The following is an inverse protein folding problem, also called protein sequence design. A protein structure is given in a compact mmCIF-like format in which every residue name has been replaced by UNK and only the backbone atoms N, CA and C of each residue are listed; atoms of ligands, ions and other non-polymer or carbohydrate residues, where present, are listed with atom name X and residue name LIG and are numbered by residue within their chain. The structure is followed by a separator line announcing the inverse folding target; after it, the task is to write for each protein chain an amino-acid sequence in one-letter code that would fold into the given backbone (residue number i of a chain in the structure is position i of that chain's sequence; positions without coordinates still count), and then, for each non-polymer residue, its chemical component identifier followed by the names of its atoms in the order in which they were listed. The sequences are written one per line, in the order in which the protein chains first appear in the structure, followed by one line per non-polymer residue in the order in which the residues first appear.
data_IF_043985194825
#
_entry.id   IF_043985194825
#
_cell.length_a   1.000
_cell.length_b   1.000
_cell.length_c   1.000
_cell.angle_alpha   90.00
_cell.angle_beta   90.00
_cell.angle_gamma   90.00
#
_symmetry.space_group_name_H-M   'P 1'
#
loop_
_entity.id
_entity.type
_entity.pdbx_description
1 polymer ?
#
# COMPACT_ATOMS: atom_id res chain seq x y z
N UNK A 1 13.14 11.38 -10.86
CA UNK A 1 13.67 10.55 -10.04
C UNK A 1 13.71 9.06 -9.96
N UNK A 2 14.78 8.22 -8.98
CA UNK A 2 14.62 6.68 -8.54
C UNK A 2 13.64 6.94 -7.70
N UNK A 3 12.36 6.11 -8.04
CA UNK A 3 11.35 5.77 -6.89
C UNK A 3 12.09 5.07 -5.71
N UNK A 4 12.28 5.17 -4.31
CA UNK A 4 12.60 3.90 -3.68
C UNK A 4 11.32 2.90 -4.09
N UNK A 5 11.60 1.47 -3.21
CA UNK A 5 10.32 0.19 -3.42
C UNK A 5 9.47 0.82 -2.94
N UNK A 6 9.18 1.37 -2.21
CA UNK A 6 8.39 1.82 -1.20
C UNK A 6 7.23 2.89 -2.07
N UNK A 7 7.66 3.47 -3.19
CA UNK A 7 6.81 4.31 -3.56
C UNK A 7 5.66 3.72 -4.63
N UNK A 8 4.27 3.81 -4.60
CA UNK A 8 3.31 3.83 -5.22
C UNK A 8 3.72 3.63 -6.38
N UNK A 9 3.35 2.34 -7.57
CA UNK A 9 3.95 2.58 -8.96
C UNK A 9 2.80 2.41 -9.66
N UNK A 10 2.85 3.27 -11.18
CA UNK A 10 2.04 3.16 -12.00
C UNK A 10 1.29 2.14 -12.64
N UNK A 11 2.19 1.50 -12.52
CA UNK A 11 1.78 0.13 -12.46
C UNK A 11 0.09 -0.80 -11.84
N UNK A 12 0.84 -0.66 -10.84
CA UNK A 12 0.27 -1.30 -9.61
C UNK A 12 -1.76 -0.81 -9.47
N UNK A 13 -1.42 1.10 -9.73
CA UNK A 13 -2.43 2.20 -9.62
C UNK A 13 -3.30 1.39 -11.55
N UNK A 14 -2.70 1.37 -12.29
CA UNK A 14 -3.55 1.03 -13.49
C UNK A 14 -3.67 -0.56 -13.34
N UNK A 15 -3.30 -1.46 -12.78
CA UNK A 15 -4.56 -2.50 -12.23
C UNK A 15 -5.90 -2.00 -11.33
N UNK A 16 -5.31 -1.80 -10.35
CA UNK A 16 -6.65 -1.36 -9.49
C UNK A 16 -7.92 -0.21 -10.54
N UNK A 17 -7.27 0.73 -11.52
CA UNK A 17 -8.55 0.95 -11.79
C UNK A 17 -8.67 -0.34 -13.52
N UNK A 18 -8.79 -0.88 -13.48
CA UNK A 18 -9.51 -2.54 -13.91
C UNK A 18 -10.39 -2.85 -13.41
N UNK A 19 -10.38 -2.93 -11.99
CA UNK A 19 -11.52 -3.48 -11.20
C UNK A 19 -12.79 -2.43 -11.86
N UNK A 20 -13.97 -3.44 -11.78
CA UNK A 20 -15.23 -3.04 -12.38
C UNK A 20 -15.94 -3.54 -10.90
N UNK A 21 -15.77 -4.55 -10.89
CA UNK A 21 -16.88 -5.26 -9.67
C UNK A 21 -16.82 -3.85 -8.35
N UNK A 22 -18.04 -3.71 -7.69
CA UNK A 22 -18.08 -3.14 -6.63
C UNK A 22 -17.04 -3.82 -5.63
N UNK A 23 -16.28 -2.76 -4.58
CA UNK A 23 -15.68 -3.08 -3.53
C UNK A 23 -16.23 -2.33 -2.08
N UNK A 24 -16.10 -3.34 -1.37
CA UNK A 24 -16.46 -2.74 0.31
C UNK A 24 -16.05 -1.84 0.82
N UNK A 25 -14.46 -2.14 0.88
CA UNK A 25 -13.26 -1.48 1.41
C UNK A 25 -11.98 -1.14 0.81
N UNK A 26 -11.44 -0.42 0.72
CA UNK A 26 -10.09 0.46 0.04
C UNK A 26 -9.22 0.47 0.94
N UNK A 27 -7.88 -0.05 0.87
CA UNK A 27 -6.79 0.75 1.64
C UNK A 27 -5.53 0.42 1.22
N UNK A 28 -4.65 1.75 1.81
CA UNK A 28 -4.12 2.79 1.06
C UNK A 28 -3.04 3.57 2.31
N UNK A 29 -1.79 3.58 2.54
CA UNK A 29 -0.92 4.25 3.37
C UNK A 29 -1.56 5.25 3.55
N UNK A 30 -1.17 6.41 2.53
CA UNK A 30 -1.19 7.61 2.04
C UNK A 30 -2.54 8.00 1.75
N UNK A 31 -3.30 9.14 2.41
CA UNK A 31 -4.48 9.72 1.94
C UNK A 31 -4.40 10.13 0.77
N UNK A 32 -5.88 9.99 0.26
CA UNK A 32 -6.31 10.64 -1.25
C UNK A 32 -6.49 12.03 -1.28
N UNK A 33 -5.18 12.67 -1.70
CA UNK A 33 -5.48 14.15 -2.09
C UNK A 33 -6.82 14.60 -2.06
N UNK A 34 -6.60 15.49 -1.04
CA UNK A 34 -7.87 16.38 -0.94
C UNK A 34 -8.96 15.64 -0.17
N UNK A 35 -8.45 14.83 0.76
CA UNK A 35 -9.82 14.27 1.61
C UNK A 35 -10.02 15.06 2.75
N UNK A 36 -9.09 16.07 2.88
CA UNK A 36 -9.23 16.95 3.78
C UNK A 36 -10.60 17.76 3.81
N UNK A 37 -11.03 18.28 2.90
CA UNK A 37 -12.04 18.83 2.32
C UNK A 37 -13.15 18.37 2.78
N UNK A 38 -13.91 17.06 3.12
CA UNK A 38 -14.40 16.41 3.26
C UNK A 38 -14.75 15.83 4.87
N UNK A 39 -13.84 16.56 5.25
CA UNK A 39 -14.04 16.41 7.13
C UNK A 39 -13.71 17.49 7.94
N UNK A 40 -12.88 17.84 9.18
CA UNK A 40 -12.59 18.76 10.11
C UNK A 40 -11.11 19.29 9.84
N UNK A 41 -10.76 19.81 8.39
CA UNK A 41 -9.44 20.00 8.74
C UNK A 41 -8.97 21.35 9.44
N UNK A 42 -9.98 21.87 9.76
CA UNK A 42 -9.81 23.08 10.72
C UNK A 42 -9.44 21.98 12.20
N UNK A 43 -10.02 21.06 12.64
CA UNK A 43 -9.40 20.68 13.67
C UNK A 43 -7.82 20.18 13.26
N UNK A 44 -7.59 19.38 12.36
CA UNK A 44 -6.30 18.97 11.67
C UNK A 44 -5.81 19.85 11.91
N UNK A 45 -5.51 20.91 11.05
CA UNK A 45 -4.83 21.72 11.14
C UNK A 45 -4.93 22.97 12.61
N UNK A 46 -5.27 22.56 13.66
CA UNK A 46 -5.00 22.88 14.98
C UNK A 46 -4.23 22.29 15.49
N UNK A 47 -4.44 20.73 15.21
CA UNK A 47 -3.53 19.73 15.87
C UNK A 47 -2.48 19.71 15.19
N UNK A 48 -2.18 19.74 13.75
CA UNK A 48 -0.53 19.71 13.14
C UNK A 48 -0.44 21.33 11.93
N UNK A 49 -0.19 22.08 12.51
CA UNK A 49 -0.23 23.22 11.76
C UNK A 49 0.38 23.54 10.47
N UNK A 50 1.49 22.61 10.49
CA UNK A 50 2.37 22.50 9.42
C UNK A 50 1.52 21.90 8.21
N UNK A 51 0.48 21.42 8.44
CA UNK A 51 -0.42 21.13 7.41
C UNK A 51 -0.99 22.36 6.48
N UNK A 52 -1.39 23.03 7.04
CA UNK A 52 -2.18 24.37 6.93
C UNK A 52 -1.65 24.82 5.07
N UNK A 53 -0.89 24.64 4.98
CA UNK A 53 -0.70 25.32 3.83
C UNK A 53 -0.70 24.28 2.68
N UNK A 54 -0.60 22.80 3.03
CA UNK A 54 -0.77 21.64 1.97
C UNK A 54 -2.05 21.49 1.93
N UNK A 55 -2.42 21.77 2.79
CA UNK A 55 -4.02 21.84 2.63
C UNK A 55 -5.26 22.45 1.99
N UNK A 56 -4.94 23.97 2.23
CA UNK A 56 -5.18 25.39 1.57
C UNK A 56 -4.66 25.24 -0.21
N UNK A 57 -3.22 24.61 -0.35
CA UNK A 57 -3.32 24.45 -1.84
C UNK A 57 -4.14 23.31 -2.44
N UNK A 58 -4.21 22.32 -2.11
CA UNK A 58 -4.74 21.04 -2.25
C UNK A 58 -3.69 20.17 -2.49
N UNK A 59 -2.46 20.06 -2.22
CA UNK A 59 -1.02 19.15 -2.13
C UNK A 59 -1.32 17.94 -0.83
N UNK A 60 -1.62 18.10 0.28
CA UNK A 60 -1.72 16.96 0.79
C UNK A 60 -1.85 15.59 0.76
N UNK A 61 -1.18 14.69 -0.01
CA UNK A 61 -1.98 13.25 0.05
C UNK A 61 -1.55 12.82 -1.69
N UNK A 62 -2.21 11.68 -1.85
CA UNK A 62 -1.40 11.15 -2.80
C UNK A 62 -3.02 11.69 -4.03
N UNK A 63 -2.30 11.66 -5.45
CA UNK A 63 -2.99 12.05 -6.57
C UNK A 63 -3.73 10.58 -7.35
N UNK A 64 -2.69 9.51 -7.15
CA UNK A 64 -3.31 8.24 -7.39
C UNK A 64 -4.63 7.67 -6.55
N UNK A 65 -4.49 8.12 -5.16
CA UNK A 65 -5.31 7.11 -4.34
C UNK A 65 -6.58 8.11 -4.52
N UNK A 66 -6.75 9.23 -4.71
CA UNK A 66 -7.80 10.13 -5.31
C UNK A 66 -8.46 10.08 -6.77
N UNK A 67 -7.78 9.41 -7.36
CA UNK A 67 -8.44 8.70 -8.49
C UNK A 67 -9.17 7.53 -8.75
N UNK A 68 -8.24 6.81 -8.13
CA UNK A 68 -8.91 5.63 -7.65
C UNK A 68 -10.31 5.41 -6.13
N UNK A 69 -10.29 6.52 -5.73
CA UNK A 69 -11.41 7.05 -4.40
C UNK A 69 -12.90 7.45 -5.48
N UNK A 70 -12.37 8.35 -6.68
CA UNK A 70 -13.27 8.44 -7.55
C UNK A 70 -13.75 7.80 -8.69
N UNK A 71 -12.82 6.43 -8.51
CA UNK A 71 -13.16 5.67 -9.98
C UNK A 71 -14.06 4.58 -9.06
N UNK A 72 -13.65 3.78 -7.91
CA UNK A 72 -14.46 3.16 -7.56
C UNK A 72 -15.27 3.23 -6.31
N UNK A 73 -15.45 4.05 -5.67
CA UNK A 73 -16.46 4.65 -4.50
C UNK A 73 -16.53 3.73 -3.78
N UNK A 74 -16.01 3.00 -3.18
CA UNK A 74 -16.00 2.49 -1.86
C UNK A 74 -16.67 2.63 -0.45
N UNK A 75 -17.50 1.92 -0.21
CA UNK A 75 -18.36 2.19 1.06
C UNK A 75 -18.03 2.45 1.97
N UNK A 76 -16.30 2.14 2.18
CA UNK A 76 -15.36 2.23 3.16
C UNK A 76 -13.73 2.71 2.60
N UNK A 77 -13.23 3.46 2.94
CA UNK A 77 -11.47 3.87 2.56
C UNK A 77 -10.69 3.80 4.23
N UNK A 78 -9.67 3.31 4.31
CA UNK A 78 -8.77 3.21 5.54
C UNK A 78 -7.65 3.66 4.96
N UNK A 79 -6.44 4.97 5.59
CA UNK A 79 -5.38 5.35 5.38
C UNK A 79 -4.48 5.38 6.75
N UNK A 80 -3.35 5.81 6.67
CA UNK A 80 -2.39 5.63 7.85
C UNK A 80 -1.13 7.13 7.44
N UNK A 81 -0.33 7.00 7.40
CA UNK A 81 1.16 7.88 6.85
C UNK A 81 1.00 8.83 8.04
N UNK A 82 0.27 9.83 7.66
CA UNK A 82 -0.02 11.14 8.80
C UNK A 82 0.18 11.10 10.05
N UNK A 83 0.15 9.88 10.39
CA UNK A 83 0.32 9.78 12.21
C UNK A 83 -0.71 10.90 13.11
N UNK A 84 -2.03 11.20 12.18
CA UNK A 84 -3.11 11.52 12.99
C UNK A 84 -4.37 10.72 12.93
N UNK A 85 -5.66 10.61 13.56
CA UNK A 85 -6.28 10.16 14.05
C UNK A 85 -7.27 11.38 12.72
N UNK A 86 -8.07 10.94 11.81
CA UNK A 86 -8.97 12.22 10.65
C UNK A 86 -10.11 11.04 9.96
N UNK A 87 -11.29 11.44 10.24
CA UNK A 87 -12.21 11.19 9.68
C UNK A 87 -13.00 12.08 8.64
N UNK A 88 -13.56 11.43 7.35
CA UNK A 88 -14.09 12.29 6.22
C UNK A 88 -15.01 11.42 5.82
N UNK A 89 -16.21 12.16 5.30
CA UNK A 89 -17.30 11.96 4.35
C UNK A 89 -17.34 11.89 3.02
N UNK A 90 -17.07 11.59 2.08
CA UNK A 90 -17.35 11.65 0.77
C UNK A 90 -18.29 11.68 0.14
N UNK A 91 -19.23 12.65 -0.82
CA UNK A 91 -20.15 12.22 -0.71
C UNK A 91 -20.04 12.16 -2.91
N UNK A 92 -20.14 10.86 -3.07
CA UNK A 92 -19.66 11.14 -4.64
C UNK A 92 -20.53 11.48 -6.07
N UNK A 93 -20.96 13.07 -6.00
CA UNK A 93 -22.16 13.37 -6.94
C UNK A 93 -23.89 13.73 -5.86
N UNK A 94 -24.30 14.41 -6.26
CA UNK A 94 -25.68 15.27 -5.21
C UNK A 94 -26.38 14.11 -5.03
N UNK A 95 -27.11 12.69 -5.34
CA UNK A 95 -27.51 11.28 -4.96
C UNK A 95 -26.37 10.13 -5.05
N UNK A 96 -25.09 10.80 -5.15
CA UNK A 96 -24.27 9.09 -5.15
C UNK A 96 -24.02 8.47 -4.24
N UNK A 97 -23.18 7.34 -4.05
CA UNK A 97 -22.58 6.64 -2.75
C UNK A 97 -21.85 7.27 -2.03
N UNK A 98 -21.73 6.86 -0.40
CA UNK A 98 -21.37 7.71 -0.04
C UNK A 98 -19.69 6.74 0.83
N UNK A 99 -18.72 7.38 0.64
CA UNK A 99 -16.97 7.07 1.42
C UNK A 99 -17.13 7.30 2.54
N UNK A 100 -16.83 6.28 3.78
CA UNK A 100 -17.04 6.71 4.70
C UNK A 100 -15.01 6.49 4.97
N UNK A 101 -14.11 7.74 4.97
CA UNK A 101 -13.14 7.90 5.47
C UNK A 101 -12.31 8.01 6.25
N UNK A 102 -11.68 7.06 6.83
CA UNK A 102 -10.77 7.05 8.33
C UNK A 102 -9.03 6.27 8.60
N UNK A 103 -8.54 7.52 8.54
CA UNK A 103 -7.06 7.46 8.93
C UNK A 103 -6.74 7.28 10.63
N UNK A 104 -5.67 6.63 10.85
CA UNK A 104 -5.45 6.31 12.14
C UNK A 104 -4.09 6.54 12.43
N UNK A 105 -3.78 6.64 13.64
CA UNK A 105 -2.43 7.07 14.07
C UNK A 105 -1.40 5.78 14.30
N UNK A 106 0.07 6.74 14.20
CA UNK A 106 0.88 5.82 14.63
C UNK A 106 0.92 5.08 16.07
N UNK A 107 1.14 3.43 16.11
CA UNK A 107 1.19 2.67 17.12
C UNK A 107 2.31 3.00 18.60
N UNK A 108 1.53 3.87 19.02
CA UNK A 108 2.36 4.61 20.19
C UNK A 108 1.33 5.35 21.08
N UNK A 109 2.45 4.58 22.68
CA UNK A 109 1.75 5.35 23.97
C UNK A 109 0.62 6.02 23.52
N UNK A 110 -0.60 6.42 24.00
CA UNK A 110 -1.28 7.91 23.95
C UNK A 110 -2.76 7.77 22.52
N UNK A 111 -1.97 7.43 21.54
CA UNK A 111 -2.25 7.99 20.45
C UNK A 111 -3.29 7.01 19.90
N UNK A 112 -4.11 7.72 18.51
CA UNK A 112 -5.96 7.13 18.37
C UNK A 112 -5.40 6.08 16.89
N UNK A 113 -4.71 5.09 17.69
CA UNK A 113 -3.57 4.03 16.55
C UNK A 113 -4.84 2.90 16.55
N UNK A 114 -6.23 2.68 17.05
CA UNK A 114 -6.93 1.62 16.93
C UNK A 114 -8.64 1.92 16.93
N UNK A 115 -9.29 1.32 15.61
CA UNK A 115 -10.64 1.40 15.29
C UNK A 115 -11.33 -0.25 15.62
N UNK A 116 -12.05 -0.44 15.94
CA UNK A 116 -12.89 -1.44 15.54
C UNK A 116 -14.38 -0.73 14.83
N UNK A 117 -14.60 -1.65 13.88
CA UNK A 117 -15.85 -1.44 13.14
C UNK A 117 -16.37 -2.89 12.82
N UNK A 118 -18.08 -2.71 13.34
CA UNK A 118 -18.56 -3.79 12.60
C UNK A 118 -19.74 -3.43 11.60
N UNK A 119 -19.08 -4.34 10.46
CA UNK A 119 -19.38 -4.51 9.51
C UNK A 119 -20.56 -5.57 8.54
N UNK A 120 -21.59 -4.80 8.29
CA UNK A 120 -22.82 -6.19 7.64
C UNK A 120 -22.31 -7.06 6.69
N UNK A 121 -22.14 -8.65 7.10
CA UNK A 121 -21.75 -9.35 5.50
C UNK A 121 -22.87 -10.45 5.81
N UNK A 122 -23.16 -11.03 4.55
CA UNK A 122 -24.06 -12.37 4.63
C UNK A 122 -23.40 -13.54 5.15
N UNK A 123 -24.02 -14.66 6.20
CA UNK A 123 -23.43 -15.64 6.80
C UNK A 123 -22.48 -16.39 6.08
N UNK A 124 -21.61 -16.62 6.29
CA UNK A 124 -20.45 -17.98 5.30
C UNK A 124 -19.58 -18.50 6.04
N UNK A 125 -18.29 -19.08 5.44
CA UNK A 125 -17.27 -19.34 6.04
C UNK A 125 -16.36 -18.99 6.65
N UNK A 126 -16.26 -17.46 6.30
CA UNK A 126 -15.66 -16.30 6.67
C UNK A 126 -13.97 -17.10 6.31
N UNK A 127 -13.70 -17.23 4.88
CA UNK A 127 -12.84 -17.61 4.38
C UNK A 127 -11.69 -16.37 3.68
N UNK A 128 -10.33 -16.20 3.30
CA UNK A 128 -10.06 -15.59 2.28
C UNK A 128 -9.93 -16.12 1.37
N UNK A 129 -9.73 -16.04 0.33
CA UNK A 129 -10.06 -16.11 -1.32
C UNK A 129 -9.59 -15.52 -1.91
N UNK A 130 -8.66 -16.00 -3.19
CA UNK A 130 -8.46 -14.70 -4.31
C UNK A 130 -9.83 -14.55 -5.11
N UNK A 131 -10.25 -13.05 -5.13
CA UNK A 131 -10.83 -12.55 -6.03
C UNK A 131 -10.66 -12.86 -7.49
N UNK A 132 -12.22 -13.52 -8.39
CA UNK A 132 -12.11 -13.64 -9.72
C UNK A 132 -11.33 -12.73 -10.92
N UNK A 133 -11.63 -11.65 -10.59
CA UNK A 133 -11.81 -10.44 -11.37
C UNK A 133 -10.26 -9.44 -11.20
N UNK A 134 -9.60 -9.96 -9.94
CA UNK A 134 -8.27 -9.34 -9.47
C UNK A 134 -7.37 -10.48 -10.01
N UNK A 135 -7.47 -11.91 -9.84
CA UNK A 135 -6.92 -13.11 -11.11
C UNK A 135 -6.41 -12.88 -12.60
N UNK A 136 -7.97 -12.70 -12.53
CA UNK A 136 -7.89 -11.90 -14.30
C UNK A 136 -7.20 -10.58 -14.71
N UNK A 137 -7.01 -9.77 -13.99
CA UNK A 137 -6.36 -8.63 -13.95
C UNK A 137 -4.79 -8.81 -13.40
N UNK A 138 -4.32 -9.28 -12.74
CA UNK A 138 -2.84 -9.69 -12.58
C UNK A 138 -2.40 -10.95 -13.79
N UNK A 139 -3.17 -11.47 -14.30
CA UNK A 139 -3.07 -12.49 -15.43
C UNK A 139 -2.91 -11.93 -16.44
N UNK A 140 -3.61 -11.06 -17.35
CA UNK A 140 -3.20 -9.56 -18.15
C UNK A 140 -2.39 -8.36 -18.13
N UNK A 141 -2.15 -8.16 -17.05
CA UNK A 141 -0.86 -7.24 -16.87
C UNK A 141 0.50 -7.62 -16.74
N UNK A 142 0.51 -9.11 -16.37
CA UNK A 142 1.89 -10.11 -15.95
C UNK A 142 2.52 -9.52 -17.27
N UNK A 143 2.37 -9.72 -18.61
CA UNK A 143 2.95 -9.35 -19.81
C UNK A 143 3.29 -8.02 -20.19
N UNK A 144 2.82 -6.78 -19.18
CA UNK A 144 3.26 -5.62 -19.34
C UNK A 144 3.48 -5.44 -17.99
N UNK A 145 4.48 -5.83 -17.45
CA UNK A 145 4.82 -5.84 -16.15
C UNK A 145 6.33 -5.09 -16.59
N UNK A 146 6.73 -3.78 -15.65
CA UNK A 146 7.46 -2.52 -15.97
C UNK A 146 8.95 -3.25 -15.16
N UNK A 147 9.59 -4.05 -16.29
CA UNK A 147 11.51 -4.38 -16.29
C UNK A 147 12.18 -3.20 -15.62
N UNK A 148 11.44 -1.83 -15.99
CA UNK A 148 12.33 -0.60 -16.30
C UNK A 148 12.14 0.36 -15.51
N UNK A 149 12.93 1.61 -16.12
CA UNK A 149 12.24 3.21 -15.44
C UNK A 149 11.18 4.01 -15.99
N UNK A 150 11.30 2.53 -17.69
CA UNK A 150 10.53 3.55 -18.20
C UNK A 150 8.57 2.87 -18.01
N UNK A 151 7.45 3.83 -17.96
CA UNK A 151 6.42 3.56 -18.09
C UNK A 151 5.92 2.36 -19.22
N UNK A 152 4.80 2.21 -18.50
CA UNK A 152 4.33 0.57 -18.87
C UNK A 152 3.31 1.42 -20.29
N UNK A 153 3.40 0.41 -21.44
CA UNK A 153 2.31 0.83 -22.15
C UNK A 153 1.49 -0.25 -21.95
N UNK A 154 0.26 0.54 -21.69
CA UNK A 154 -1.08 -0.23 -21.22
C UNK A 154 -2.51 0.18 -22.31
N UNK A 155 -1.90 0.29 -23.51
CA UNK A 155 -2.78 0.56 -24.55
C UNK A 155 -3.60 -0.70 -24.96
N UNK A 156 -2.58 -2.46 -24.87
CA UNK A 156 -3.03 -3.62 -24.97
C UNK A 156 -3.85 -4.26 -24.08
N UNK A 157 -4.38 -3.83 -22.59
CA UNK A 157 -4.53 -4.30 -21.74
C UNK A 157 -6.08 -4.79 -21.92
N UNK A 158 -7.22 -4.56 -22.35
CA UNK A 158 -8.64 -4.87 -22.51
C UNK A 158 -8.71 -5.89 -23.40
N UNK A 159 -7.38 -6.45 -24.48
CA UNK A 159 -7.81 -7.14 -25.07
C UNK A 159 -7.68 -8.95 -24.42
N UNK A 160 -8.60 -9.50 -25.20
CA UNK A 160 -8.74 -11.20 -24.11
C UNK A 160 -9.15 -11.10 -23.24
N UNK A 161 -9.85 -9.79 -22.11
CA UNK A 161 -10.55 -9.63 -20.91
C UNK A 161 -11.45 -10.90 -20.61
N UNK A 162 -12.13 -10.87 -21.80
CA UNK A 162 -13.81 -11.54 -21.28
C UNK A 162 -12.80 -12.72 -20.94
N UNK A 163 -12.40 -13.69 -22.15
CA UNK A 163 -11.62 -14.72 -22.60
C UNK A 163 -10.71 -15.59 -21.37
N UNK A 164 -9.75 -14.29 -20.51
CA UNK A 164 -8.95 -14.33 -19.49
C UNK A 164 -9.95 -14.91 -18.11
N UNK A 165 -10.96 -14.15 -18.44
CA UNK A 165 -12.04 -14.39 -16.68
C UNK A 165 -12.54 -15.69 -17.14
N UNK A 166 -12.99 -16.09 -18.12
CA UNK A 166 -13.72 -17.52 -18.30
C UNK A 166 -12.48 -18.69 -17.82
N UNK A 167 -11.29 -17.99 -18.44
CA UNK A 167 -9.66 -18.81 -18.16
C UNK A 167 -9.93 -18.77 -16.75
N UNK A 168 -9.66 -17.95 -16.05
CA UNK A 168 -9.42 -18.08 -14.46
C UNK A 168 -10.55 -18.28 -13.57
N UNK A 169 -12.00 -18.39 -14.26
CA UNK A 169 -13.13 -18.64 -13.33
C UNK A 169 -12.88 -20.73 -13.35
N UNK A 170 -12.42 -20.85 -14.56
CA UNK A 170 -11.86 -22.61 -14.54
C UNK A 170 -11.19 -23.14 -14.10
N UNK A 171 -9.91 -22.36 -13.58
CA UNK A 171 -9.15 -22.46 -13.03
C UNK A 171 -9.70 -22.36 -11.31
N UNK A 172 -10.39 -21.61 -11.06
CA UNK A 172 -10.71 -21.12 -9.38
C UNK A 172 -11.83 -22.66 -9.15
N UNK A 173 -12.72 -22.82 -10.53
CA UNK A 173 -13.19 -24.07 -10.25
C UNK A 173 -12.88 -25.32 -10.07
N UNK A 174 -12.00 -25.48 -10.75
CA UNK A 174 -11.14 -26.74 -10.80
C UNK A 174 -10.15 -26.75 -9.30
N UNK A 175 -9.60 -25.86 -9.07
CA UNK A 175 -8.64 -25.87 -7.76
C UNK A 175 -9.35 -25.34 -6.50
N UNK A 176 -10.33 -24.91 -6.23
CA UNK A 176 -11.07 -23.66 -5.37
C UNK A 176 -10.25 -22.72 -5.36
N UNK A 177 -10.50 -21.29 -4.69
CA UNK A 177 -10.60 -19.94 -4.43
C UNK A 177 -9.53 -19.67 -3.24
N UNK A 178 -9.08 -20.51 -2.51
CA UNK A 178 -8.66 -20.53 -1.00
C UNK A 178 -6.85 -20.21 -1.80
N UNK A 179 -6.39 -18.81 -0.57
CA UNK A 179 -5.07 -19.08 -1.24
C UNK A 179 -3.62 -19.60 -1.07
N UNK A 180 -2.82 -20.29 -1.56
CA UNK A 180 -1.55 -21.11 -1.09
C UNK A 180 -1.21 -21.25 0.05
N UNK A 181 -0.77 -22.03 1.11
CA UNK A 181 -0.04 -22.07 2.50
C UNK A 181 0.91 -20.87 2.61
N UNK A 182 1.46 -20.24 3.83
CA UNK A 182 2.50 -19.43 3.42
C UNK A 182 3.43 -19.88 4.04
N UNK A 183 4.43 -19.91 3.81
CA UNK A 183 5.95 -20.27 4.09
C UNK A 183 7.00 -18.78 4.59
N UNK A 184 7.56 -19.17 6.07
CA UNK A 184 8.32 -18.24 5.78
C UNK A 184 9.86 -18.24 5.14
N UNK A 185 9.93 -16.76 4.60
CA UNK A 185 11.02 -16.31 3.51
C UNK A 185 11.96 -15.66 4.09
N UNK A 186 11.70 -15.45 5.33
CA UNK A 186 12.76 -14.80 6.39
C UNK A 186 13.06 -15.42 7.84
N UNK A 187 13.89 -15.34 8.58
CA UNK A 187 13.88 -15.64 10.04
C UNK A 187 13.78 -14.52 11.08
N UNK A 188 12.93 -15.40 11.58
CA UNK A 188 12.34 -13.81 12.97
C UNK A 188 13.73 -13.43 13.57
N UNK A 189 13.08 -11.82 13.46
CA UNK A 189 14.62 -11.12 14.66
C UNK A 189 14.44 -11.80 15.69
N UNK A 190 15.94 -11.63 16.34
CA UNK A 190 16.00 -12.38 17.57
C UNK A 190 17.20 -11.65 18.16
N UNK A 191 17.08 -10.47 19.02
CA UNK A 191 17.71 -9.78 19.48
C UNK A 191 18.72 -10.43 20.53
N UNK A 192 19.39 -11.19 20.48
CA UNK A 192 20.47 -12.00 21.12
C UNK A 192 21.41 -12.58 20.02
N UNK A 193 21.41 -12.22 18.63
CA UNK A 193 21.81 -12.41 17.20
C UNK A 193 22.46 -10.77 16.74
N UNK A 194 23.89 -11.15 17.07
CA UNK A 194 24.84 -10.20 16.80
C UNK A 194 24.32 -10.06 14.78
N UNK A 195 23.76 -9.20 14.04
CA UNK A 195 23.36 -8.76 13.05
C UNK A 195 24.83 -9.25 12.13
N UNK A 196 25.60 -10.42 11.51
CA UNK A 196 26.49 -10.66 11.16
C UNK A 196 26.02 -10.08 9.47
N UNK A 197 27.46 -9.30 9.02
CA UNK A 197 26.62 -8.19 8.15
C UNK A 197 27.25 -9.97 6.84
N UNK A 198 26.67 -10.30 6.48
CA UNK A 198 26.83 -11.37 5.49
C UNK A 198 26.33 -11.40 4.30
N UNK A 199 27.13 -11.93 3.50
CA UNK A 199 26.81 -11.67 1.99
C UNK A 199 25.61 -11.18 1.57
N UNK A 200 24.57 -10.56 0.85
CA UNK A 200 23.54 -10.11 0.30
C UNK A 200 23.26 -11.37 0.09
N UNK A 201 22.20 -12.21 0.38
CA UNK A 201 21.58 -13.19 -0.23
C UNK A 201 20.95 -12.92 -1.22
N UNK A 202 21.99 -13.59 -2.38
CA UNK A 202 21.61 -13.25 -3.90
C UNK A 202 19.81 -13.10 -3.98
N UNK A 203 19.45 -12.92 -5.00
CA UNK A 203 17.79 -13.02 -5.63
C UNK A 203 17.57 -14.39 -5.51
N UNK A 204 16.39 -14.36 -4.45
CA UNK A 204 15.64 -15.62 -3.66
C UNK A 204 14.55 -15.78 -4.38
N UNK A 205 14.09 -16.08 -5.38
CA UNK A 205 12.77 -16.36 -5.57
C UNK A 205 11.42 -16.33 -3.90
N UNK A 206 10.16 -15.50 -4.31
CA UNK A 206 9.48 -15.78 -3.40
C UNK A 206 8.45 -17.24 -3.60
N UNK A 207 8.60 -18.26 -2.89
CA UNK A 207 7.99 -19.10 -2.72
C UNK A 207 6.21 -19.33 -2.64
N UNK A 208 5.76 -18.03 -2.65
CA UNK A 208 4.24 -17.41 -2.52
C UNK A 208 3.93 -17.16 -4.07
N UNK A 209 4.73 -15.73 -4.31
CA UNK A 209 4.76 -15.59 -5.60
C UNK A 209 4.88 -16.62 -6.63
N UNK A 210 6.16 -17.40 -6.64
CA UNK A 210 5.45 -18.73 -7.28
C UNK A 210 4.55 -20.03 -7.49
N UNK A 211 4.13 -20.00 -6.53
CA UNK A 211 3.20 -20.47 -6.36
C UNK A 211 1.79 -20.07 -6.81
N UNK A 212 1.51 -18.39 -6.61
CA UNK A 212 0.77 -17.60 -7.49
C UNK A 212 0.85 -17.93 -9.65
N UNK A 213 1.93 -17.27 -9.44
CA UNK A 213 2.55 -17.53 -11.08
C UNK A 213 2.22 -19.23 -11.54
N UNK A 214 2.50 -20.33 -11.31
CA UNK A 214 2.39 -21.49 -11.58
C UNK A 214 1.03 -21.44 -11.33
N UNK A 215 0.15 -21.58 -10.63
CA UNK A 215 -1.49 -21.42 -10.87
C UNK A 215 -2.10 -20.13 -11.68
N UNK A 216 -1.63 -19.64 -11.94
CA UNK A 216 -1.99 -18.07 -13.38
C UNK A 216 -0.91 -18.92 -14.39
N UNK A 217 -0.61 -20.09 -14.70
CA UNK A 217 0.45 -20.36 -15.66
C UNK A 217 1.43 -18.90 -16.34
N UNK A 218 2.14 -18.52 -15.36
CA UNK A 218 2.60 -17.11 -15.55
C UNK A 218 4.34 -17.41 -15.93
N UNK A 219 5.02 -16.60 -16.39
CA UNK A 219 6.25 -16.60 -16.10
C UNK A 219 6.87 -16.05 -15.03
N UNK A 220 8.19 -15.82 -14.15
CA UNK A 220 8.76 -15.45 -12.98
C UNK A 220 9.53 -14.53 -13.66
N UNK A 221 8.60 -13.15 -13.98
CA UNK A 221 9.58 -12.17 -15.15
C UNK A 221 10.83 -11.67 -14.67
N UNK A 222 11.43 -11.19 -13.32
CA UNK A 222 12.48 -10.91 -12.52
C UNK A 222 13.95 -11.68 -12.48
N UNK A 223 13.53 -13.30 -13.53
CA UNK A 223 14.41 -13.69 -13.43
C UNK A 223 15.54 -13.60 -14.86
N UNK A 224 14.74 -13.09 -15.81
CA UNK A 224 14.99 -12.14 -17.36
C UNK A 224 15.86 -10.79 -16.84
N UNK A 225 15.99 -10.13 -15.61
CA UNK A 225 16.51 -8.69 -15.47
C UNK A 225 18.47 -9.95 -15.44
N UNK A 226 18.68 -11.17 -14.61
CA UNK A 226 19.85 -11.24 -14.35
C UNK A 226 20.65 -11.88 -15.63
N UNK A 227 20.47 -11.54 -16.66
CA UNK A 227 20.89 -11.87 -18.02
C UNK A 227 21.46 -10.95 -18.37
N UNK A 228 21.17 -10.36 -18.56
CA UNK A 228 21.34 -8.69 -19.01
C UNK A 228 22.63 -7.90 -18.35
N UNK A 229 22.90 -8.22 -16.65
CA UNK A 229 23.99 -7.85 -16.21
C UNK A 229 25.42 -8.71 -16.27
N UNK A 230 25.61 -9.70 -16.77
CA UNK A 230 26.65 -10.68 -16.97
C UNK A 230 27.72 -9.80 -18.42
N UNK A 231 27.24 -8.67 -18.76
CA UNK A 231 28.03 -8.10 -20.12
C UNK A 231 28.01 -6.40 -19.14
N UNK A 232 29.34 -6.48 -18.71
CA UNK A 232 30.59 -5.10 -17.94
C UNK A 232 30.26 -4.94 -16.70
N UNK A 233 30.59 -5.64 -15.76
CA UNK A 233 31.80 -6.21 -14.61
C UNK A 233 32.81 -5.10 -14.66
N UNK A 234 33.24 -4.33 -15.56
CA UNK A 234 35.04 -3.59 -14.92
C UNK A 234 34.92 -3.35 -13.66
N UNK A 235 36.19 -3.25 -12.88
CA UNK A 235 36.47 -3.07 -11.54
C UNK A 235 36.60 -1.67 -11.26
N UNK A 236 35.37 -0.98 -10.46
CA UNK A 236 35.27 0.65 -9.95
C UNK A 236 36.06 0.49 -8.75
N UNK A 237 37.25 1.43 -8.22
CA UNK A 237 38.10 1.62 -7.11
C UNK A 237 36.92 1.43 -5.64
N UNK A 238 37.54 0.24 -4.87
CA UNK A 238 36.82 0.34 -3.35
C UNK A 238 36.74 1.28 -2.66
N UNK A 239 35.97 2.68 -2.71
CA UNK A 239 35.54 3.78 -1.75
C UNK A 239 34.67 3.49 -0.39
N UNK A 240 35.31 2.69 0.58
CA UNK A 240 34.63 2.52 2.23
C UNK A 240 34.03 3.98 2.07
N UNK A 241 32.83 3.79 2.04
CA UNK A 241 32.01 4.02 2.30
C UNK A 241 31.04 3.33 3.38
N UNK A 242 30.98 3.88 4.46
CA UNK A 242 30.10 3.27 5.99
C UNK A 242 29.02 3.94 5.60
N UNK A 243 28.57 2.73 4.86
CA UNK A 243 26.90 2.87 4.88
C UNK A 243 25.90 2.16 6.27
N UNK A 244 26.11 3.31 7.30
CA UNK A 244 25.16 3.12 8.28
C UNK A 244 23.50 4.12 8.20
N UNK A 245 22.70 3.68 7.29
CA UNK A 245 21.74 3.75 6.80
C UNK A 245 20.33 3.66 8.07
N UNK A 246 21.26 4.02 9.55
CA UNK A 246 20.25 4.30 10.18
C UNK A 246 19.24 5.87 9.65
N UNK A 247 18.10 5.29 9.46
CA UNK A 247 17.24 6.40 9.17
C UNK A 247 17.58 7.42 10.31
N UNK A 248 17.48 8.52 9.97
CA UNK A 248 17.49 9.80 10.94
C UNK A 248 16.07 9.76 10.64
N UNK A 249 15.69 9.60 12.04
CA UNK A 249 14.38 9.80 12.83
C UNK A 249 14.04 11.13 12.97
N UNK A 250 13.83 12.04 12.04
CA UNK A 250 14.00 13.34 11.86
C UNK A 250 12.70 13.30 13.03
N UNK A 251 12.96 13.57 14.46
CA UNK A 251 12.50 13.71 15.46
C UNK A 251 12.51 14.81 16.20
N UNK A 252 13.02 16.00 15.82
CA UNK A 252 13.36 17.38 16.32
C UNK A 252 11.90 17.75 16.78
N UNK A 253 10.78 17.31 16.75
CA UNK A 253 9.07 17.61 16.76
C UNK A 253 8.63 16.79 18.00
N UNK A 254 9.74 15.40 18.18
CA UNK A 254 8.54 14.85 19.64
C UNK A 254 8.81 15.41 20.72
N UNK A 255 9.94 16.43 21.12
CA UNK A 255 10.17 17.22 22.03
C UNK A 255 9.13 18.19 23.09
N UNK A 256 8.52 18.59 21.91
CA UNK A 256 7.20 19.98 22.12
C UNK A 256 6.11 18.99 22.55
N UNK A 257 5.53 17.86 21.75
CA UNK A 257 4.16 17.38 22.02
C UNK A 257 4.72 16.09 23.41
N UNK A 258 5.44 16.26 23.95
CA UNK A 258 5.34 15.69 25.62
C UNK A 258 5.36 16.68 26.51
N UNK A 259 6.09 17.60 26.09
CA UNK A 259 5.67 18.95 27.12
C UNK A 259 4.19 19.76 27.20
N UNK A 260 3.81 19.70 26.50
CA UNK A 260 1.77 20.17 26.61
C UNK A 260 1.63 19.33 27.45
N UNK A 261 1.09 18.13 27.20
CA UNK A 261 0.64 17.05 28.14
C UNK A 261 1.28 16.88 29.30
N UNK A 262 2.36 17.05 29.74
CA UNK A 262 2.98 17.32 31.00
C UNK A 262 2.12 18.45 31.91
N UNK A 263 2.09 19.59 31.60
CA UNK A 263 1.57 20.75 32.16
C UNK A 263 0.02 21.28 32.53
N UNK A 264 -1.10 19.86 31.86
CA UNK A 264 -2.26 20.45 32.10
C UNK A 264 -3.00 19.28 33.31
N UNK A 265 -1.75 18.50 34.04
CA UNK A 265 -1.98 17.76 35.29
C UNK A 265 -1.90 18.18 36.63
N UNK A 266 -1.55 19.58 36.73
CA UNK A 266 -0.47 20.28 37.77
C UNK A 266 -1.93 21.77 38.50
N UNK A 267 -3.05 21.49 38.25
CA UNK A 267 -3.85 22.59 39.39
C UNK A 267 -5.34 22.01 39.44
N UNK A 268 -5.78 21.02 40.26
CA UNK A 268 -7.15 20.87 41.01
C UNK A 268 -6.91 20.18 42.35
N UNK A 269 -6.27 21.36 43.46
CA UNK A 269 -6.31 20.93 44.88
C UNK A 269 -6.70 22.27 45.15
N UNK A 270 -8.22 21.97 46.03
CA UNK A 270 -9.11 23.15 47.41
C UNK A 270 -10.11 22.11 47.16
#
# INVERSE_FOLDING_TARGET
MRGSVYHVREYDVHKLMQVEEPIDIFLSHDWPLGITDCGDWKQLVRYKPHFETEVRERTLGSKPAAQLLEKLKPPYWFSAHLHCKFAARVQHGEDGPVTNFLALDKCLPGKKLLQVLDIDSEPGLYEIQYDEEWLEITRRFNPIFPLTIRSANFRGVHIDKQDCRQWVRRKLQARGARPFEFSQTASSYNPSNSVSNGSSPGYTRNPQTESLLQFLELPYLLDDMSESSEVSRSPFPSSNRDDSEEIPIDDVDELEDLAEEAGDAEHEDV
#
